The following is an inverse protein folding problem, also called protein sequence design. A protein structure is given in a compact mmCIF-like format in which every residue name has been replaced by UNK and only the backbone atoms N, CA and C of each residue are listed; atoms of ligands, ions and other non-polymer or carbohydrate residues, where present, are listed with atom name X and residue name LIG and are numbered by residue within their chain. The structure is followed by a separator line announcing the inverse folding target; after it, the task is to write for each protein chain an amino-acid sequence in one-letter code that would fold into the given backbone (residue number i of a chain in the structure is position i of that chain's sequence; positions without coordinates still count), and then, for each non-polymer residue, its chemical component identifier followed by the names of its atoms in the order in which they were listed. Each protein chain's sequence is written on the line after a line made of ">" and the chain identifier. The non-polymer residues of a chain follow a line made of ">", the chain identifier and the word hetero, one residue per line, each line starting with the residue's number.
data_IF_120076724006
#
_entry.id   IF_120076724006
#
_cell.length_a   1.000
_cell.length_b   1.000
_cell.length_c   1.000
_cell.angle_alpha   90.00
_cell.angle_beta   90.00
_cell.angle_gamma   90.00
#
_symmetry.space_group_name_H-M   'P 1'
#
loop_
_entity.id
_entity.type
_entity.pdbx_description
1 polymer ?
#
# COMPACT_ATOMS: atom_id res chain seq x y z
N UNK A 1 14.87 11.71 -14.99
CA UNK A 1 14.43 13.01 -14.12
C UNK A 1 13.61 12.43 -13.21
N UNK A 2 13.81 13.28 -12.00
CA UNK A 2 12.64 13.27 -11.32
C UNK A 2 12.09 14.86 -11.35
N UNK A 3 10.60 14.63 -10.65
CA UNK A 3 9.58 15.33 -11.61
C UNK A 3 9.17 15.59 -9.98
N UNK A 4 9.47 16.91 -9.65
CA UNK A 4 9.30 18.24 -8.83
C UNK A 4 8.00 18.30 -8.14
N UNK A 5 7.02 18.14 -9.04
CA UNK A 5 5.40 17.94 -8.38
C UNK A 5 4.83 16.92 -7.74
N UNK A 6 5.75 15.78 -8.29
CA UNK A 6 5.28 14.58 -7.90
C UNK A 6 6.09 14.68 -6.43
N UNK A 7 7.05 14.93 -6.32
CA UNK A 7 8.14 14.88 -5.02
C UNK A 7 7.67 15.94 -4.13
N UNK A 8 6.93 17.01 -4.49
CA UNK A 8 6.20 17.48 -3.75
C UNK A 8 5.62 17.26 -2.85
N UNK A 9 4.46 16.79 -3.83
CA UNK A 9 3.20 15.95 -3.23
C UNK A 9 3.47 14.77 -2.46
N UNK A 10 4.22 13.99 -2.31
CA UNK A 10 5.08 12.94 -1.65
C UNK A 10 5.46 14.00 -0.13
N UNK A 11 6.29 15.23 -0.43
CA UNK A 11 6.96 15.62 1.04
C UNK A 11 6.01 16.06 1.75
N UNK A 12 4.69 16.98 0.89
CA UNK A 12 3.22 17.15 1.53
C UNK A 12 2.87 15.86 2.25
N UNK A 13 2.89 14.84 1.83
CA UNK A 13 2.18 13.80 2.36
C UNK A 13 2.54 13.42 3.92
N UNK A 14 3.88 13.06 3.94
CA UNK A 14 4.91 12.91 4.92
C UNK A 14 4.26 13.97 5.98
N UNK A 15 4.18 15.18 5.85
CA UNK A 15 4.27 15.98 6.97
C UNK A 15 3.03 15.90 7.23
N UNK A 16 2.01 16.04 6.61
CA UNK A 16 0.33 16.04 6.56
C UNK A 16 0.71 14.60 8.05
N UNK A 17 1.16 13.59 7.90
CA UNK A 17 1.03 12.58 8.44
C UNK A 17 1.79 12.50 10.24
N UNK A 18 2.47 13.53 10.18
CA UNK A 18 3.31 13.99 11.56
C UNK A 18 2.55 15.14 11.81
N UNK A 19 1.59 15.77 11.44
CA UNK A 19 1.11 17.17 11.86
C UNK A 19 0.07 17.32 12.82
N UNK A 20 -0.21 16.11 13.18
CA UNK A 20 -1.45 16.00 14.07
C UNK A 20 -2.58 16.32 13.58
N UNK A 21 -3.03 16.57 12.21
CA UNK A 21 -3.90 16.11 11.41
C UNK A 21 -5.10 14.96 11.90
N UNK A 22 -6.61 15.72 11.92
CA UNK A 22 -7.80 14.46 11.65
C UNK A 22 -7.80 13.42 10.16
N UNK A 23 -8.06 12.34 10.87
CA UNK A 23 -8.31 11.20 9.64
C UNK A 23 -9.11 11.55 8.45
N UNK A 24 -10.29 12.59 8.53
CA UNK A 24 -10.99 13.42 7.61
C UNK A 24 -10.21 14.08 6.73
N UNK A 25 -9.67 15.22 7.23
CA UNK A 25 -8.83 16.00 6.52
C UNK A 25 -7.63 14.93 5.65
N UNK A 26 -7.10 13.92 6.60
CA UNK A 26 -6.07 13.42 6.37
C UNK A 26 -6.40 12.82 4.21
N UNK A 27 -7.62 11.88 4.40
CA UNK A 27 -8.54 11.15 3.39
C UNK A 27 -8.27 12.35 2.20
N UNK A 28 -8.95 13.67 2.59
CA UNK A 28 -9.71 14.65 1.60
C UNK A 28 -7.98 15.05 1.09
N UNK A 29 -6.67 15.18 1.58
CA UNK A 29 -5.57 15.52 0.65
C UNK A 29 -5.18 14.26 0.27
N UNK A 30 -4.96 13.02 0.54
CA UNK A 30 -5.07 11.87 -0.13
C UNK A 30 -5.60 11.79 -1.52
N UNK A 31 -6.86 12.31 -1.28
CA UNK A 31 -7.69 12.33 -2.50
C UNK A 31 -7.39 13.12 -3.83
N UNK A 32 -6.77 14.29 -2.95
CA UNK A 32 -6.21 15.61 -4.05
C UNK A 32 -5.20 15.00 -4.39
N UNK A 33 -4.33 14.20 -3.82
CA UNK A 33 -2.51 13.54 -4.38
C UNK A 33 -3.17 12.88 -5.52
N UNK A 34 -4.00 12.17 -4.95
CA UNK A 34 -4.59 11.13 -5.96
C UNK A 34 -5.23 11.53 -7.41
N UNK A 35 -6.14 12.05 -7.36
CA UNK A 35 -6.22 12.92 -8.54
C UNK A 35 -5.13 13.60 -9.38
N UNK A 36 -4.37 14.10 -8.54
CA UNK A 36 -3.14 14.61 -9.33
C UNK A 36 -2.00 13.78 -10.25
N UNK A 37 -1.76 12.66 -9.27
CA UNK A 37 -0.86 11.58 -10.02
C UNK A 37 -1.80 10.93 -11.31
N UNK A 38 -3.19 10.86 -11.19
CA UNK A 38 -3.42 9.58 -12.13
C UNK A 38 -3.73 10.66 -13.74
N UNK A 39 -3.87 11.94 -12.70
CA UNK A 39 -3.66 12.58 -14.88
C UNK A 39 -2.47 12.86 -15.08
N UNK A 40 -1.69 12.77 -14.47
CA UNK A 40 -0.24 13.31 -14.79
C UNK A 40 0.66 11.79 -15.23
N UNK A 41 0.20 10.80 -15.01
CA UNK A 41 1.01 9.51 -14.99
C UNK A 41 1.85 9.57 -16.15
N UNK A 42 1.02 9.77 -17.79
CA UNK A 42 1.88 9.87 -19.02
C UNK A 42 3.27 10.68 -19.14
N UNK A 43 2.89 11.79 -18.21
CA UNK A 43 4.08 12.56 -18.09
C UNK A 43 5.24 12.68 -17.32
N UNK A 44 5.07 11.58 -16.45
CA UNK A 44 6.80 11.00 -15.49
C UNK A 44 6.96 9.67 -16.29
N UNK A 45 8.59 10.60 -16.14
CA UNK A 45 9.34 9.82 -16.51
C UNK A 45 9.42 8.20 -15.36
N UNK A 46 8.82 7.56 -15.32
CA UNK A 46 8.87 6.01 -14.49
C UNK A 46 10.41 4.95 -14.75
N UNK A 47 11.98 5.55 -15.48
CA UNK A 47 12.71 4.80 -15.83
C UNK A 47 13.34 5.59 -14.49
N UNK A 48 12.95 6.91 -13.45
CA UNK A 48 13.76 7.25 -12.38
C UNK A 48 13.20 6.44 -11.21
N UNK A 49 14.14 5.75 -10.61
CA UNK A 49 13.68 5.21 -8.81
C UNK A 49 12.71 6.33 -7.85
N UNK A 50 13.51 7.38 -7.84
CA UNK A 50 11.92 8.76 -6.74
C UNK A 50 11.05 8.14 -7.53
N UNK A 51 10.39 8.48 -9.07
CA UNK A 51 9.15 8.55 -9.73
C UNK A 51 8.47 7.21 -9.30
N UNK A 52 9.10 6.63 -9.44
CA UNK A 52 8.31 5.20 -9.14
C UNK A 52 8.07 4.87 -7.63
N UNK A 53 8.99 5.21 -6.80
CA UNK A 53 8.55 5.26 -5.25
C UNK A 53 7.77 6.45 -4.75
N UNK A 54 7.74 7.66 -5.32
CA UNK A 54 6.54 8.81 -4.63
C UNK A 54 5.39 8.49 -5.18
N UNK A 55 5.09 7.90 -6.53
CA UNK A 55 4.19 7.14 -7.36
C UNK A 55 3.44 6.02 -7.12
N UNK A 56 4.40 4.98 -6.38
CA UNK A 56 4.17 3.80 -5.43
C UNK A 56 3.10 4.61 -4.28
N UNK A 57 3.63 5.10 -3.49
CA UNK A 57 3.51 5.98 -2.02
C UNK A 57 2.25 6.83 -1.91
N UNK A 58 1.97 7.62 -2.95
CA UNK A 58 0.70 8.37 -2.98
C UNK A 58 -0.65 7.06 -3.23
N UNK A 59 -0.36 6.42 -4.42
CA UNK A 59 -1.15 5.46 -5.16
C UNK A 59 -1.67 4.37 -4.21
N UNK A 60 -1.08 4.09 -2.89
CA UNK A 60 -1.58 3.29 -2.15
C UNK A 60 -2.74 3.74 -1.87
N UNK A 61 -2.61 4.78 -1.14
CA UNK A 61 -3.57 5.44 0.00
C UNK A 61 -4.96 5.47 -0.89
N UNK A 62 -5.23 5.03 -2.44
CA UNK A 62 -6.52 4.59 -3.06
C UNK A 62 -7.33 3.65 -2.62
N UNK A 63 -8.68 3.24 -2.41
CA UNK A 63 -9.37 2.38 -2.28
C UNK A 63 -9.50 1.56 -3.18
N UNK A 64 -9.20 2.10 -4.91
CA UNK A 64 -8.98 1.20 -5.65
C UNK A 64 -8.57 0.52 -6.11
N UNK A 65 -8.63 -1.39 -6.31
CA UNK A 65 -7.88 -2.40 -6.26
C UNK A 65 -7.21 -2.02 -7.38
N UNK A 66 -7.21 -1.76 -8.67
CA UNK A 66 -6.83 -0.72 -9.95
C UNK A 66 -5.17 -0.04 -9.26
N UNK A 67 -5.51 0.83 -8.42
CA UNK A 67 -4.66 2.04 -8.38
C UNK A 67 -3.65 1.06 -7.41
N UNK A 68 -4.31 0.54 -6.83
CA UNK A 68 -3.63 -0.67 -5.50
C UNK A 68 -2.15 -1.26 -6.24
N UNK A 69 -2.97 -1.59 -7.13
CA UNK A 69 -2.17 -2.92 -8.20
C UNK A 69 -0.85 -1.84 -8.88
N UNK A 70 -1.53 -0.81 -9.41
CA UNK A 70 -0.44 0.44 -10.01
C UNK A 70 0.85 0.18 -9.06
N UNK A 71 0.13 0.52 -7.54
CA UNK A 71 0.95 1.04 -6.44
C UNK A 71 2.34 0.06 -6.33
N UNK A 72 1.63 -0.98 -6.52
CA UNK A 72 2.87 -2.18 -6.63
C UNK A 72 3.66 -2.41 -7.53
N UNK A 73 3.01 -2.17 -9.10
CA UNK A 73 3.89 -2.38 -9.98
C UNK A 73 5.22 -1.51 -10.20
N UNK A 74 4.72 0.15 -9.86
CA UNK A 74 5.88 1.20 -9.25
C UNK A 74 6.71 0.59 -7.92
N UNK A 75 6.44 0.03 -7.12
CA UNK A 75 7.07 -0.22 -5.70
C UNK A 75 7.91 -1.25 -6.73
N UNK A 76 7.30 -2.74 -6.70
CA UNK A 76 8.50 -3.71 -7.30
C UNK A 76 9.81 -2.88 -8.90
N UNK A 77 8.99 -2.11 -9.53
CA UNK A 77 9.78 -1.53 -10.36
C UNK A 77 11.38 -0.48 -9.76
N UNK A 78 10.85 -0.19 -9.29
CA UNK A 78 11.73 0.67 -8.32
C UNK A 78 12.82 0.22 -7.47
N UNK A 79 12.37 -1.44 -6.50
CA UNK A 79 13.24 -1.97 -6.33
C UNK A 79 13.70 -3.10 -7.27
N UNK A 80 13.59 -3.20 -8.14
CA UNK A 80 14.36 -3.80 -9.48
C UNK A 80 15.59 -3.23 -9.81
N UNK A 81 15.20 -1.66 -9.71
CA UNK A 81 16.26 -0.89 -10.15
C UNK A 81 17.09 -0.59 -9.06
N UNK A 82 16.89 -1.13 -7.60
CA UNK A 82 17.96 -1.27 -6.64
C UNK A 82 17.62 -0.24 -5.79
N UNK A 83 16.26 0.11 -5.61
CA UNK A 83 15.93 1.22 -4.58
C UNK A 83 16.05 0.25 -3.20
N UNK A 84 15.96 0.39 -1.92
CA UNK A 84 16.29 -0.29 -1.23
C UNK A 84 14.88 0.33 0.32
N UNK A 85 15.07 1.70 -0.11
CA UNK A 85 14.02 2.45 0.60
C UNK A 85 12.42 2.19 0.39
N UNK A 86 12.38 1.31 -1.22
CA UNK A 86 11.38 1.25 -1.67
C UNK A 86 10.61 -0.04 -1.35
N UNK A 87 11.49 -1.18 -0.43
CA UNK A 87 11.05 -2.09 -0.20
C UNK A 87 10.22 -2.55 0.66
N UNK A 88 10.21 -1.48 1.69
CA UNK A 88 8.43 -1.78 2.83
C UNK A 88 7.33 -1.17 1.64
N UNK A 89 7.64 -0.35 0.83
CA UNK A 89 5.98 -0.15 0.34
C UNK A 89 6.21 -1.21 -1.13
N UNK A 90 6.84 -1.91 -1.38
CA UNK A 90 6.79 -3.17 -2.16
C UNK A 90 6.00 -4.42 -1.17
N UNK A 91 6.22 -4.57 -0.17
CA UNK A 91 5.64 -5.09 0.44
C UNK A 91 3.95 -4.89 0.92
N UNK A 92 3.93 -3.90 1.52
CA UNK A 92 2.71 -2.92 1.84
C UNK A 92 1.97 -2.98 0.94
N UNK A 93 1.84 -2.10 -0.09
CA UNK A 93 1.31 -2.12 -1.65
C UNK A 93 0.88 -3.82 -2.01
N UNK A 94 1.27 -4.80 -1.63
CA UNK A 94 1.52 -6.44 -2.03
C UNK A 94 0.22 -6.72 -1.29
N UNK A 95 0.31 -6.10 0.09
CA UNK A 95 -0.23 -7.15 1.16
C UNK A 95 -1.54 -6.10 0.88
N UNK A 96 -1.74 -4.93 0.65
CA UNK A 96 -2.76 -4.25 0.45
C UNK A 96 -3.92 -4.84 -0.65
N UNK A 97 -3.35 -5.22 -1.69
CA UNK A 97 -3.43 -5.84 -2.92
C UNK A 97 -4.28 -7.25 -2.44
N UNK A 98 -3.51 -8.04 -1.79
CA UNK A 98 -4.29 -9.56 -1.29
C UNK A 98 -5.66 -9.45 -0.62
N UNK A 99 -5.26 -8.21 0.74
CA UNK A 99 -6.49 -7.95 1.55
C UNK A 99 -7.52 -7.29 0.59
N UNK A 100 -7.08 -6.59 -0.50
CA UNK A 100 -8.77 -5.90 -1.13
C UNK A 100 -9.08 -6.80 -1.74
N UNK A 101 -8.65 -8.24 -2.42
CA UNK A 101 -9.01 -8.93 -3.10
C UNK A 101 -9.54 -10.20 -2.39
N UNK A 102 -9.98 -10.03 -1.06
CA UNK A 102 -10.05 -10.97 -0.08
C UNK A 102 -9.29 -12.04 0.69
N UNK A 103 -8.04 -11.84 -0.09
CA UNK A 103 -6.55 -13.03 0.55
C UNK A 103 -6.27 -12.26 1.85
N UNK A 104 -5.04 -13.41 2.24
CA UNK A 104 -4.39 -13.38 2.99
C UNK A 104 -3.33 -12.68 2.48
N UNK A 105 -2.70 -12.12 3.08
CA UNK A 105 -1.38 -11.01 3.37
C UNK A 105 -0.45 -11.96 3.88
N UNK A 106 1.15 -11.56 3.23
CA UNK A 106 2.48 -12.18 3.25
C UNK A 106 2.54 -11.49 4.19
N UNK A 107 3.52 -10.35 4.04
CA UNK A 107 4.26 -9.75 4.82
C UNK A 107 3.65 -9.13 5.98
N UNK A 108 2.34 -9.06 6.77
CA UNK A 108 1.95 -8.02 7.69
C UNK A 108 1.82 -6.84 8.12
N UNK A 109 1.83 -6.22 6.91
CA UNK A 109 1.52 -4.90 6.90
C UNK A 109 0.13 -4.37 6.98
N UNK A 110 -0.85 -4.85 6.59
CA UNK A 110 -2.21 -4.53 6.68
C UNK A 110 -2.87 -4.54 7.58
N UNK A 111 -3.70 -4.13 8.71
CA UNK A 111 -4.01 -3.91 10.07
C UNK A 111 -5.23 -3.02 10.00
N UNK A 112 -6.04 -3.15 10.60
CA UNK A 112 -7.54 -2.28 11.16
C UNK A 112 -6.69 -1.90 12.62
N UNK A 113 -6.82 -0.28 13.36
CA UNK A 113 -7.09 0.37 14.34
C UNK A 113 -8.28 0.10 15.24
N UNK A 114 -8.20 -0.16 16.77
CA UNK A 114 -9.06 -0.66 17.61
C UNK A 114 -8.58 0.44 18.79
N UNK A 115 -9.94 0.42 19.78
CA UNK A 115 -9.37 0.46 20.78
C UNK A 115 -8.43 -0.27 21.78
N UNK A 116 -8.33 -1.18 21.43
CA UNK A 116 -6.91 -2.34 21.59
C UNK A 116 -5.69 -2.17 21.19
N UNK A 117 -5.41 -1.43 20.11
CA UNK A 117 -4.22 -1.26 19.29
C UNK A 117 -4.99 -1.79 17.91
N UNK A 118 -3.86 -2.42 17.24
CA UNK A 118 -3.85 -3.17 15.99
C UNK A 118 -4.66 -4.13 15.93
N UNK A 119 -5.31 -4.94 15.38
CA UNK A 119 -5.38 -6.19 14.70
C UNK A 119 -4.86 -6.24 13.29
N UNK A 120 -4.27 -7.08 13.40
CA UNK A 120 -3.60 -7.45 11.81
C UNK A 120 -3.88 -8.63 10.50
N UNK A 121 -4.47 -8.48 9.20
CA UNK A 121 -5.13 -9.47 8.82
C UNK A 121 -4.30 -10.75 8.79
N UNK A 122 -4.82 -12.04 8.24
CA UNK A 122 -4.49 -13.03 8.42
C UNK A 122 -3.34 -13.34 7.49
N UNK A 123 -2.15 -13.79 7.83
CA UNK A 123 -1.14 -14.08 7.20
C UNK A 123 -1.24 -15.65 6.19
N UNK A 124 -0.65 -15.59 5.40
CA UNK A 124 -0.33 -17.51 4.44
C UNK A 124 0.29 -17.91 5.06
N UNK A 125 1.57 -17.81 5.95
CA UNK A 125 2.27 -18.46 6.79
C UNK A 125 3.39 -17.02 7.42
N UNK A 126 4.13 -17.52 8.48
CA UNK A 126 5.11 -16.49 9.45
C UNK A 126 6.65 -16.89 8.67
N UNK A 127 6.56 -15.52 7.99
CA UNK A 127 8.09 -15.15 8.11
C UNK A 127 9.12 -14.98 8.94
N UNK A 128 10.12 -15.53 8.25
CA UNK A 128 11.43 -14.58 9.79
C UNK A 128 11.56 -13.65 9.68
N UNK A 129 12.34 -13.07 10.80
CA UNK A 129 12.60 -11.55 11.35
C UNK A 129 13.42 -11.34 9.81
N UNK A 130 14.76 -11.71 9.86
CA UNK A 130 15.58 -11.94 8.43
C UNK A 130 15.08 -11.40 7.40
N UNK A 131 14.60 -12.13 7.29
CA UNK A 131 13.80 -12.06 5.62
C UNK A 131 12.88 -11.15 5.88
N UNK A 132 11.96 -10.58 6.41
CA UNK A 132 11.17 -9.85 6.69
C UNK A 132 12.20 -7.84 6.51
N UNK A 133 13.11 -8.10 7.59
CA UNK A 133 14.21 -7.06 7.29
C UNK A 133 14.92 -6.56 6.28
N UNK A 134 14.66 -7.48 5.31
CA UNK A 134 15.53 -7.56 3.88
C UNK A 134 14.23 -6.43 3.32
N UNK A 135 13.04 -6.51 3.26
CA UNK A 135 11.79 -5.41 2.95
C UNK A 135 11.72 -4.40 3.44
N UNK A 136 12.66 -4.12 5.16
CA UNK A 136 12.16 -2.94 6.09
C UNK A 136 10.97 -3.21 6.64
N UNK A 137 10.01 -4.58 6.61
CA UNK A 137 9.68 -4.62 7.52
C UNK A 137 9.52 -5.71 9.06
N UNK A 138 8.81 -4.97 9.63
CA UNK A 138 8.81 -5.04 11.39
C UNK A 138 8.29 -6.65 11.78
N UNK A 139 8.99 -7.43 12.82
CA UNK A 139 9.21 -8.70 12.95
C UNK A 139 7.32 -8.86 13.43
N UNK A 140 6.75 -10.08 13.03
CA UNK A 140 5.71 -10.43 12.98
C UNK A 140 5.51 -10.90 14.04
N UNK A 141 6.14 -11.36 15.47
CA UNK A 141 6.18 -11.77 16.96
C UNK A 141 5.27 -10.61 17.43
N UNK A 142 4.23 -11.36 18.12
CA UNK A 142 3.67 -11.17 18.80
C UNK A 142 2.17 -9.71 18.24
N UNK A 143 2.50 -9.71 16.93
CA UNK A 143 1.29 -9.06 16.63
C UNK A 143 0.26 -10.23 16.22
N UNK A 144 -1.50 -9.09 16.63
CA UNK A 144 -2.69 -10.33 16.50
C UNK A 144 -3.16 -10.08 15.15
N UNK A 145 -3.19 -11.03 14.34
CA UNK A 145 -3.65 -11.61 13.25
C UNK A 145 -4.65 -12.14 12.71
N UNK A 146 -6.12 -11.43 13.98
CA UNK A 146 -7.32 -12.26 13.80
C UNK A 146 -8.53 -11.03 13.27
N UNK A 147 -7.81 -10.08 12.70
CA UNK A 147 -8.92 -9.65 11.92
C UNK A 147 -9.43 -10.31 10.64
N UNK A 148 -10.87 -9.51 10.31
CA UNK A 148 -11.64 -10.06 9.35
C UNK A 148 -11.27 -9.73 8.39
N UNK A 149 -10.73 -10.51 6.91
CA UNK A 149 -10.83 -9.84 5.85
C UNK A 149 -12.54 -9.57 5.33
N UNK A 150 -12.14 -8.46 4.55
CA UNK A 150 -13.65 -7.55 3.96
C UNK A 150 -14.00 -8.79 2.76
N UNK A 151 -15.47 -8.95 2.63
CA UNK A 151 -15.96 -10.02 2.29
C UNK A 151 -16.11 -8.86 0.71
N UNK A 152 -15.33 -9.39 -0.47
CA UNK A 152 -15.56 -8.94 -1.79
C UNK A 152 -16.67 -9.70 -2.25
N UNK A 153 -17.78 -9.10 -2.19
CA UNK A 153 -19.10 -9.41 -3.02
C UNK A 153 -18.68 -10.70 -4.47
N UNK A 154 -17.91 -10.97 -4.73
CA UNK A 154 -16.99 -12.25 -5.70
C UNK A 154 -17.94 -13.83 -5.71
N UNK A 155 -18.73 -13.71 -4.77
CA UNK A 155 -19.40 -15.26 -4.75
C UNK A 155 -20.97 -15.15 -4.30
N UNK A 156 -21.90 -15.23 -5.56
CA UNK A 156 -23.15 -16.18 -5.47
C UNK A 156 -23.50 -15.66 -6.74
N UNK A 157 -22.79 -16.69 -7.91
CA UNK A 157 -23.96 -16.65 -9.28
C UNK A 157 -23.23 -17.87 -10.07
N UNK A 158 -23.10 -19.18 -9.14
CA UNK A 158 -22.98 -20.38 -9.70
C UNK A 158 -23.98 -21.41 -9.16
N UNK A 159 -25.59 -21.05 -8.64
CA UNK A 159 -26.23 -21.98 -8.89
C UNK A 159 -27.29 -22.15 -9.47
N UNK A 160 -26.69 -23.22 -10.75
CA UNK A 160 -27.84 -23.97 -11.62
C UNK A 160 -28.44 -24.82 -10.40
N UNK A 161 -29.67 -24.45 -10.52
CA UNK A 161 -30.86 -25.81 -10.35
C UNK A 161 -31.57 -25.73 -11.27
N UNK A 162 -31.99 -27.24 -11.54
CA UNK A 162 -32.79 -27.55 -12.82
C UNK A 162 -34.08 -27.22 -13.43
#
# INVERSE_FOLDING_TARGET
>A
MINTELERLYAADQEDRTSGMSDAELAERDRERLVWVKENLHTIDFSEIWNCHYAALLLQHSDSEEDVRLAHEYADKAVRMGSSVTRWLYAATYDRLQVMQGNRQKYGTQFIETDSGRKYFPVVGIIGDEELSTFGVESMAGKDFTAQIPRTSRDDSTGSSN
#
